data_IF_978046580168
#
_entry.id   IF_978046580168
#
_cell.length_a   1.000
_cell.length_b   1.000
_cell.length_c   1.000
_cell.angle_alpha   90.00
_cell.angle_beta   90.00
_cell.angle_gamma   90.00
#
_symmetry.space_group_name_H-M   'P 1'
#
loop_
_entity.id
_entity.type
_entity.pdbx_description
1 polymer ?
#
# COMPACT_ATOMS: atom_id res chain seq x y z
N UNK A 1 -35.86 -9.09 -1.50
CA UNK A 1 -36.85 -8.11 -1.75
C UNK A 1 -37.32 -7.26 -0.50
N UNK A 2 -35.65 -7.72 0.30
CA UNK A 2 -35.50 -7.00 2.07
C UNK A 2 -35.50 -5.40 2.43
N UNK A 3 -34.23 -5.14 1.75
CA UNK A 3 -33.38 -3.80 2.52
C UNK A 3 -34.67 -2.59 1.62
N UNK A 4 -34.74 -2.82 1.04
CA UNK A 4 -35.14 -1.67 -0.29
C UNK A 4 -36.70 -1.88 0.01
N UNK A 5 -37.37 -2.43 -0.17
CA UNK A 5 -38.72 -2.43 0.59
C UNK A 5 -38.94 -1.97 2.21
N UNK A 6 -37.91 -2.05 2.90
CA UNK A 6 -37.91 -1.73 4.31
C UNK A 6 -37.50 -0.19 4.70
N UNK A 7 -37.28 0.24 3.71
CA UNK A 7 -37.42 2.02 3.39
C UNK A 7 -37.99 2.14 2.35
N UNK A 8 -38.89 2.21 1.38
CA UNK A 8 -39.97 2.47 0.87
C UNK A 8 -40.61 3.34 1.50
N UNK A 9 -41.43 2.33 2.31
CA UNK A 9 -42.78 2.70 3.20
C UNK A 9 -42.49 3.50 3.88
N UNK A 10 -41.63 3.31 4.69
CA UNK A 10 -41.05 4.40 6.31
C UNK A 10 -40.71 6.00 5.86
N UNK A 11 -39.99 5.75 4.22
CA UNK A 11 -39.65 6.99 3.90
C UNK A 11 -40.87 7.56 2.65
N UNK A 12 -41.87 6.97 2.56
CA UNK A 12 -42.90 7.43 1.81
C UNK A 12 -43.77 8.49 2.09
N UNK A 13 -43.42 9.83 1.77
CA UNK A 13 -43.91 10.91 1.68
C UNK A 13 -43.59 11.74 2.67
N UNK A 14 -42.01 11.26 2.89
CA UNK A 14 -41.46 12.31 3.50
C UNK A 14 -40.46 13.34 2.91
N UNK A 15 -40.52 14.51 3.06
CA UNK A 15 -39.01 15.03 2.40
C UNK A 15 -37.61 15.09 2.96
N UNK A 16 -36.55 14.19 2.61
CA UNK A 16 -35.45 13.97 3.20
C UNK A 16 -34.84 15.05 1.92
N UNK A 17 -34.06 15.75 2.75
CA UNK A 17 -33.14 16.87 1.68
C UNK A 17 -31.98 15.89 1.66
N UNK A 18 -31.26 15.92 0.57
CA UNK A 18 -29.46 15.87 0.04
C UNK A 18 -28.83 16.59 0.07
N UNK A 19 -27.35 16.49 -0.03
CA UNK A 19 -26.57 18.02 -0.12
C UNK A 19 -26.18 17.50 -1.48
N UNK A 20 -25.86 18.33 -2.29
CA UNK A 20 -25.45 18.25 -4.07
C UNK A 20 -23.77 17.41 -4.14
N UNK A 21 -22.88 18.22 -3.34
CA UNK A 21 -21.81 17.60 -3.43
C UNK A 21 -21.56 15.75 -2.94
N UNK A 22 -20.34 15.25 -3.86
CA UNK A 22 -20.55 13.59 -4.17
C UNK A 22 -19.44 13.26 -3.22
N UNK A 23 -19.43 11.94 -2.11
CA UNK A 23 -20.69 11.40 -1.75
C UNK A 23 -21.75 12.09 -1.44
N UNK A 24 -22.92 12.05 -1.87
CA UNK A 24 -24.28 12.60 -1.12
C UNK A 24 -24.25 12.20 0.21
N UNK A 25 -25.11 13.38 0.78
CA UNK A 25 -25.00 13.04 2.47
C UNK A 25 -26.25 13.79 2.96
N UNK A 26 -27.33 13.10 3.66
CA UNK A 26 -28.80 13.14 4.15
C UNK A 26 -29.09 14.13 5.14
N UNK A 27 -30.09 14.70 5.19
CA UNK A 27 -30.48 15.68 6.45
C UNK A 27 -30.49 14.77 7.39
N UNK A 28 -30.07 14.61 8.61
CA UNK A 28 -30.53 14.02 9.75
C UNK A 28 -31.23 14.48 10.59
N UNK A 29 -32.30 15.87 10.65
CA UNK A 29 -33.14 16.02 11.30
C UNK A 29 -34.53 15.64 10.55
N UNK A 30 -34.41 15.37 9.07
CA UNK A 30 -35.50 15.26 8.15
C UNK A 30 -35.63 13.36 8.54
N UNK A 31 -34.67 12.53 8.43
CA UNK A 31 -34.79 11.72 8.81
C UNK A 31 -35.22 10.86 9.93
N UNK A 32 -34.56 11.33 11.12
CA UNK A 32 -35.39 11.64 12.30
C UNK A 32 -36.76 11.82 12.46
N UNK A 33 -37.34 12.84 11.61
CA UNK A 33 -38.63 13.75 11.50
C UNK A 33 -39.28 12.36 10.43
N UNK A 34 -38.98 11.68 9.56
CA UNK A 34 -39.14 10.81 8.88
C UNK A 34 -39.59 9.49 9.46
N UNK A 35 -38.43 8.83 10.66
CA UNK A 35 -39.10 7.60 11.18
C UNK A 35 -39.67 7.68 12.54
N UNK A 36 -39.69 9.14 12.84
CA UNK A 36 -40.56 8.61 14.28
C UNK A 36 -41.29 9.56 14.59
N UNK A 37 -41.73 9.70 13.70
CA UNK A 37 -43.00 11.43 13.14
C UNK A 37 -42.98 12.71 14.21
N UNK A 38 -41.32 12.50 15.21
CA UNK A 38 -41.49 13.51 16.17
C UNK A 38 -41.18 15.08 15.63
N UNK A 39 -42.30 15.53 16.03
CA UNK A 39 -42.23 16.93 16.59
C UNK A 39 -41.12 18.00 16.13
N UNK A 40 -40.40 17.37 17.32
CA UNK A 40 -38.84 18.09 17.76
C UNK A 40 -37.55 17.40 17.36
N UNK A 41 -37.50 16.96 16.19
CA UNK A 41 -35.94 16.63 15.83
C UNK A 41 -34.62 16.69 16.17
N UNK A 42 -34.89 18.26 16.52
CA UNK A 42 -33.37 18.59 16.97
C UNK A 42 -33.07 17.71 18.56
N UNK A 43 -34.39 18.30 19.46
CA UNK A 43 -34.40 17.63 20.86
C UNK A 43 -33.33 15.99 20.91
N UNK A 44 -34.81 14.76 19.96
CA UNK A 44 -33.45 13.65 19.58
C UNK A 44 -32.66 13.57 19.30
N UNK A 45 -32.44 15.03 18.33
CA UNK A 45 -30.50 14.53 17.83
C UNK A 45 -29.48 14.93 18.84
N UNK A 46 -30.10 15.75 20.11
CA UNK A 46 -29.03 16.40 20.83
C UNK A 46 -29.49 14.82 21.81
N UNK A 47 -30.40 14.48 22.48
CA UNK A 47 -30.34 13.34 22.92
C UNK A 47 -29.15 11.99 22.38
N UNK A 48 -29.62 12.04 21.36
CA UNK A 48 -28.34 10.71 20.72
C UNK A 48 -27.12 11.12 20.87
N UNK A 49 -26.95 12.23 20.42
CA UNK A 49 -25.24 13.26 20.59
C UNK A 49 -25.11 12.89 22.62
N UNK A 50 -26.00 12.95 23.45
CA UNK A 50 -25.74 12.97 24.57
C UNK A 50 -25.56 11.30 24.61
N UNK A 51 -26.29 10.57 24.44
CA UNK A 51 -26.10 8.69 24.98
C UNK A 51 -25.42 8.18 24.04
N UNK A 52 -24.93 8.62 23.15
CA UNK A 52 -24.27 7.48 22.46
C UNK A 52 -23.46 8.64 21.30
N UNK A 53 -22.16 9.08 22.53
CA UNK A 53 -21.30 10.36 22.02
C UNK A 53 -20.62 9.44 20.88
N UNK A 54 -20.31 8.00 21.26
CA UNK A 54 -18.78 7.52 20.12
C UNK A 54 -19.72 6.99 19.35
N UNK A 55 -21.42 6.40 19.04
CA UNK A 55 -21.44 6.06 17.26
C UNK A 55 -22.13 6.78 17.13
N UNK A 56 -22.37 7.94 17.62
CA UNK A 56 -23.17 9.48 17.27
C UNK A 56 -22.01 10.55 16.41
N UNK A 57 -20.81 10.42 17.15
CA UNK A 57 -19.50 11.22 16.59
C UNK A 57 -18.71 11.12 15.52
N UNK A 58 -17.79 9.63 16.09
CA UNK A 58 -16.67 9.39 15.79
C UNK A 58 -17.12 8.18 14.59
N UNK A 59 -18.46 7.31 14.78
CA UNK A 59 -18.83 5.78 14.14
C UNK A 59 -19.59 6.41 12.73
N UNK A 60 -20.36 7.43 12.79
CA UNK A 60 -21.31 7.62 11.97
C UNK A 60 -21.02 8.59 11.03
N UNK A 61 -19.85 8.70 10.92
CA UNK A 61 -19.22 9.60 9.20
C UNK A 61 -19.77 10.46 9.23
N UNK A 62 -19.87 11.41 10.44
CA UNK A 62 -20.53 12.63 10.45
C UNK A 62 -19.38 13.70 9.70
N UNK A 63 -19.84 14.80 8.93
CA UNK A 63 -19.33 15.56 8.50
C UNK A 63 -20.27 16.90 8.65
N UNK A 64 -19.74 18.38 9.20
CA UNK A 64 -19.93 20.02 8.47
C UNK A 64 -21.38 19.69 9.03
N UNK A 65 -21.83 20.69 9.86
CA UNK A 65 -23.39 21.31 10.23
C UNK A 65 -23.44 21.70 8.42
N UNK A 66 -24.05 21.13 7.34
CA UNK A 66 -24.49 21.55 6.09
C UNK A 66 -25.89 22.77 6.03
N UNK A 67 -25.73 23.73 4.97
CA UNK A 67 -26.52 24.81 5.02
C UNK A 67 -27.16 24.22 3.40
N UNK A 68 -28.34 24.30 3.66
CA UNK A 68 -29.43 23.75 2.56
C UNK A 68 -29.89 25.47 1.79
N UNK A 69 -29.51 25.06 0.86
CA UNK A 69 -30.10 26.35 -0.40
C UNK A 69 -31.93 26.56 0.08
N UNK A 70 -32.37 27.99 0.27
CA UNK A 70 -34.16 28.19 0.50
C UNK A 70 -33.94 28.54 2.11
N UNK A 71 -33.48 27.59 3.06
CA UNK A 71 -33.56 27.55 4.25
C UNK A 71 -32.98 28.91 5.69
N UNK A 72 -32.53 29.94 4.73
CA UNK A 72 -31.71 31.06 5.66
C UNK A 72 -30.73 30.76 6.43
N UNK A 73 -30.28 30.83 7.28
CA UNK A 73 -29.45 30.77 8.38
C UNK A 73 -29.39 29.11 8.99
N UNK A 74 -30.34 28.15 8.75
CA UNK A 74 -30.55 27.12 9.66
C UNK A 74 -29.52 25.97 9.40
N UNK A 75 -28.74 25.84 9.45
CA UNK A 75 -27.32 24.66 8.93
C UNK A 75 -28.12 23.36 9.77
N UNK A 76 -28.27 22.62 9.07
CA UNK A 76 -28.67 21.16 9.30
C UNK A 76 -27.27 20.01 9.71
N UNK A 77 -27.18 19.15 10.61
CA UNK A 77 -26.53 18.03 10.40
C UNK A 77 -27.21 17.01 9.59
N UNK A 78 -25.74 16.64 8.75
CA UNK A 78 -25.80 15.83 7.55
C UNK A 78 -25.01 14.17 8.01
N UNK A 79 -24.92 13.23 7.01
CA UNK A 79 -24.25 12.29 7.27
C UNK A 79 -24.62 11.31 6.11
N UNK A 80 -23.30 10.09 5.48
CA UNK A 80 -23.25 9.34 4.78
C UNK A 80 -24.53 8.46 4.68
N UNK A 81 -24.71 6.93 3.96
CA UNK A 81 -25.56 5.86 4.43
C UNK A 81 -25.32 5.48 5.19
N UNK A 82 -24.03 5.05 5.84
CA UNK A 82 -23.93 4.05 7.02
C UNK A 82 -24.17 5.02 8.23
N UNK A 83 -23.88 6.07 8.35
CA UNK A 83 -24.98 7.09 9.45
C UNK A 83 -25.82 7.09 9.44
N UNK A 84 -26.68 7.34 8.72
CA UNK A 84 -28.01 6.95 8.43
C UNK A 84 -28.61 5.72 9.07
N UNK A 85 -28.14 4.51 8.66
CA UNK A 85 -28.65 3.41 9.30
C UNK A 85 -28.07 3.25 10.85
N UNK A 86 -26.97 4.02 10.78
CA UNK A 86 -26.76 3.99 12.54
C UNK A 86 -27.66 4.81 13.67
N UNK A 87 -27.76 5.89 13.10
CA UNK A 87 -29.09 6.60 13.27
C UNK A 87 -30.33 5.70 13.35
N UNK A 88 -30.88 5.34 12.53
CA UNK A 88 -31.96 4.53 12.37
C UNK A 88 -31.64 3.46 13.24
N UNK A 89 -31.01 2.75 13.53
CA UNK A 89 -30.86 1.42 14.44
C UNK A 89 -31.16 2.62 16.35
N UNK A 90 -30.52 3.47 16.56
CA UNK A 90 -30.09 4.12 17.48
C UNK A 90 -31.52 4.66 18.01
N UNK A 91 -32.38 5.26 16.73
CA UNK A 91 -33.35 5.70 17.18
C UNK A 91 -34.57 5.19 18.34
N UNK A 92 -35.44 5.55 18.97
CA UNK A 92 -36.21 4.83 20.17
C UNK A 92 -37.62 5.10 18.93
N UNK A 93 -38.70 4.73 19.24
CA UNK A 93 -40.59 4.34 19.14
C UNK A 93 -40.59 3.15 17.96
N UNK A 94 -42.00 3.21 17.72
CA UNK A 94 -42.72 1.73 16.62
C UNK A 94 -42.28 1.82 15.83
N UNK A 95 -42.01 2.89 14.81
CA UNK A 95 -41.64 2.59 13.19
C UNK A 95 -39.98 2.36 13.56
N UNK A 96 -39.26 2.81 14.05
CA UNK A 96 -37.91 2.62 14.30
C UNK A 96 -37.83 0.87 14.82
N UNK A 97 -38.63 0.36 16.20
CA UNK A 97 -38.40 -0.73 16.40
C UNK A 97 -39.16 -2.00 14.96
N UNK A 98 -39.89 -1.15 14.19
CA UNK A 98 -40.10 -2.51 13.06
C UNK A 98 -39.29 -2.28 12.05
N UNK A 99 -38.34 -1.55 11.77
CA UNK A 99 -37.42 -1.20 11.04
C UNK A 99 -36.39 -2.27 11.64
N UNK A 100 -35.82 -2.07 12.89
CA UNK A 100 -34.89 -2.88 13.59
C UNK A 100 -35.50 -4.49 13.48
N UNK A 101 -36.56 -5.03 13.52
CA UNK A 101 -37.66 -6.36 13.36
C UNK A 101 -36.97 -6.67 12.04
N UNK A 102 -37.09 -6.15 11.16
CA UNK A 102 -36.93 -6.27 9.35
C UNK A 102 -35.80 -6.39 9.16
N UNK A 103 -34.17 -5.24 9.84
CA UNK A 103 -32.92 -5.56 9.99
C UNK A 103 -32.69 -7.09 10.82
N UNK A 104 -33.40 -7.65 11.71
CA UNK A 104 -33.12 -9.04 12.41
C UNK A 104 -33.21 -10.01 11.32
N UNK A 105 -34.37 -9.94 11.40
CA UNK A 105 -34.93 -11.34 9.95
C UNK A 105 -33.94 -11.31 8.69
N UNK A 106 -33.26 -10.17 7.80
CA UNK A 106 -31.75 -10.09 7.30
C UNK A 106 -30.60 -10.72 7.53
N UNK A 107 -30.66 -10.02 8.82
CA UNK A 107 -29.33 -10.65 9.84
C UNK A 107 -29.29 -12.26 9.88
N UNK A 108 -30.64 -12.84 10.26
CA UNK A 108 -30.38 -14.07 10.55
C UNK A 108 -30.43 -14.68 9.06
N UNK A 109 -30.67 -14.04 7.94
CA UNK A 109 -30.72 -15.06 6.77
C UNK A 109 -29.54 -15.23 6.39
N UNK A 110 -28.43 -13.95 6.41
CA UNK A 110 -27.22 -13.93 6.35
C UNK A 110 -26.80 -14.50 6.94
N UNK A 111 -27.03 -14.84 8.30
CA UNK A 111 -25.79 -15.38 9.19
C UNK A 111 -26.33 -17.37 8.92
N UNK A 112 -27.38 -17.52 8.50
CA UNK A 112 -27.21 -18.72 7.76
C UNK A 112 -27.37 -19.34 6.92
N UNK A 113 -26.66 -17.89 5.58
CA UNK A 113 -25.97 -18.74 4.43
C UNK A 113 -27.02 -18.35 3.60
N UNK A 114 -27.92 -18.23 3.62
CA UNK A 114 -29.59 -17.77 2.59
C UNK A 114 -28.83 -17.39 1.31
N UNK A 115 -28.71 -18.21 0.26
CA UNK A 115 -28.20 -17.55 -1.13
C UNK A 115 -28.95 -17.42 -1.63
N UNK A 116 -30.31 -17.15 -1.23
CA UNK A 116 -31.31 -16.19 -2.19
C UNK A 116 -31.40 -14.53 -1.80
N UNK A 117 -30.52 -14.47 -0.94
CA UNK A 117 -29.82 -13.15 -0.89
C UNK A 117 -29.26 -12.49 -1.62
N UNK A 118 -28.78 -13.85 -2.69
CA UNK A 118 -27.42 -12.63 -3.88
C UNK A 118 -28.20 -12.47 -4.75
N UNK A 119 -30.08 -12.88 -4.94
CA UNK A 119 -30.69 -12.70 -6.02
C UNK A 119 -31.38 -11.29 -5.54
N UNK A 120 -31.77 -11.15 -4.13
CA UNK A 120 -32.24 -10.00 -3.78
C UNK A 120 -31.42 -8.34 -4.04
N UNK A 121 -29.75 -8.91 -3.65
CA UNK A 121 -29.03 -7.78 -4.15
C UNK A 121 -29.13 -7.52 -5.46
N UNK A 122 -29.00 -8.07 -6.30
CA UNK A 122 -29.28 -7.87 -7.40
C UNK A 122 -30.54 -7.33 -7.90
N UNK A 123 -31.20 -7.68 -7.31
CA UNK A 123 -32.96 -7.10 -7.79
C UNK A 123 -32.73 -5.16 -7.12
N UNK A 124 -32.14 -5.26 -5.67
CA UNK A 124 -31.84 -3.82 -4.81
C UNK A 124 -30.73 -2.96 -6.03
N UNK A 125 -30.11 -3.98 -6.51
CA UNK A 125 -28.98 -2.96 -7.09
C UNK A 125 -29.48 -2.41 -8.80
N UNK A 126 -30.28 -3.23 -9.50
CA UNK A 126 -31.11 -2.92 -10.44
C UNK A 126 -32.10 -1.91 -9.99
N UNK A 127 -32.71 -1.72 -8.90
CA UNK A 127 -34.09 -0.97 -8.51
C UNK A 127 -33.34 0.80 -8.48
N UNK A 128 -31.74 0.13 -7.23
CA UNK A 128 -30.92 1.58 -7.15
C UNK A 128 -30.28 2.58 -8.71
N UNK A 129 -30.04 1.42 -9.79
CA UNK A 129 -29.63 1.90 -10.76
C UNK A 129 -31.03 2.46 -11.72
N UNK A 130 -32.48 2.04 -11.64
CA UNK A 130 -33.47 2.80 -11.59
C UNK A 130 -33.79 4.10 -11.21
N UNK A 131 -33.37 4.20 -9.86
CA UNK A 131 -33.17 5.29 -9.49
C UNK A 131 -32.62 6.46 -10.06
N UNK A 132 -33.78 7.83 -10.12
CA UNK A 132 -33.65 9.10 -10.47
C UNK A 132 -32.23 9.61 -9.94
N UNK A 133 -31.37 10.38 -10.37
CA UNK A 133 -29.97 10.80 -9.83
C UNK A 133 -30.70 11.42 -8.83
N UNK A 134 -31.40 12.33 -8.40
CA UNK A 134 -31.95 13.35 -7.12
C UNK A 134 -32.36 12.09 -6.16
N UNK A 135 -32.90 11.19 -6.41
CA UNK A 135 -33.93 10.66 -5.44
C UNK A 135 -32.65 10.47 -4.22
N UNK A 136 -33.20 10.44 -2.91
CA UNK A 136 -32.48 10.63 -1.83
C UNK A 136 -32.21 8.91 -1.20
N UNK A 137 -32.80 7.66 -1.71
CA UNK A 137 -32.51 6.62 -1.64
C UNK A 137 -31.48 6.15 -2.41
N UNK A 138 -31.22 7.08 -3.46
CA UNK A 138 -29.78 6.85 -4.60
C UNK A 138 -27.87 6.56 -3.09
N UNK A 139 -28.53 7.60 -2.24
CA UNK A 139 -27.16 7.74 -1.24
C UNK A 139 -26.65 6.17 -1.21
N UNK A 140 -27.61 4.80 -1.01
CA UNK A 140 -27.05 3.40 -0.40
C UNK A 140 -25.95 3.28 -2.05
N UNK A 141 -26.84 3.42 -3.02
CA UNK A 141 -25.50 2.94 -4.21
C UNK A 141 -24.70 3.60 -4.58
N UNK A 142 -24.92 4.96 -4.09
CA UNK A 142 -23.82 5.71 -4.11
C UNK A 142 -22.56 5.31 -3.51
N UNK A 143 -22.68 4.95 -2.43
CA UNK A 143 -21.75 4.72 -1.17
C UNK A 143 -21.57 2.92 -1.87
N UNK A 144 -21.96 2.38 -2.09
CA UNK A 144 -21.24 1.12 -2.70
C UNK A 144 -20.49 1.35 -3.80
N UNK A 145 -20.85 2.06 -4.62
CA UNK A 145 -20.06 2.53 -5.74
C UNK A 145 -19.04 3.15 -5.34
N UNK A 146 -18.64 4.53 -4.70
CA UNK A 146 -17.45 5.03 -4.56
C UNK A 146 -17.21 4.10 -3.57
N UNK A 147 -17.12 2.95 -3.09
CA UNK A 147 -16.17 2.35 -2.19
C UNK A 147 -16.01 1.16 -2.87
N UNK A 148 -16.70 0.62 -3.90
CA UNK A 148 -16.05 -0.18 -5.00
C UNK A 148 -14.95 0.21 -5.86
N UNK A 149 -15.12 1.15 -6.00
CA UNK A 149 -13.96 1.92 -6.61
C UNK A 149 -12.71 2.48 -6.05
N UNK A 150 -12.66 2.89 -5.14
CA UNK A 150 -11.61 2.90 -3.92
C UNK A 150 -11.11 1.82 -3.74
N UNK A 151 -11.78 0.61 -3.47
CA UNK A 151 -11.16 -0.91 -3.24
C UNK A 151 -10.52 -1.16 -4.66
N UNK A 152 -10.78 -0.65 -6.11
CA UNK A 152 -10.07 -0.97 -7.63
C UNK A 152 -8.61 -0.48 -7.44
N UNK A 153 -8.67 0.74 -7.28
CA UNK A 153 -7.79 1.84 -6.97
C UNK A 153 -6.61 0.90 -6.00
N UNK A 154 -7.10 0.65 -4.24
CA UNK A 154 -5.93 -0.32 -3.69
C UNK A 154 -5.52 -1.35 -4.57
N UNK A 155 -5.98 -2.22 -5.02
CA UNK A 155 -6.19 -3.45 -5.83
C UNK A 155 -5.18 -3.26 -6.81
N UNK A 156 -5.10 -1.98 -7.40
CA UNK A 156 -4.51 -1.46 -8.74
C UNK A 156 -2.96 -1.60 -8.26
N UNK A 157 -2.97 -0.48 -6.63
CA UNK A 157 -2.09 -0.01 -6.33
C UNK A 157 -1.17 -0.72 -5.98
N UNK A 158 -1.79 -2.09 -5.52
CA UNK A 158 -0.62 -3.41 -4.60
C UNK A 158 -0.17 -3.85 -6.14
N UNK A 159 -0.79 -4.12 -6.96
CA UNK A 159 -0.40 -5.09 -8.22
C UNK A 159 0.89 -3.91 -8.19
N UNK A 160 1.26 -2.63 -8.66
CA UNK A 160 1.72 -2.11 -9.18
C UNK A 160 3.64 -1.82 -7.91
N UNK A 161 2.79 -2.15 -7.05
CA UNK A 161 3.56 -1.87 -5.73
C UNK A 161 4.42 -3.22 -6.04
N UNK A 162 4.26 -4.25 -6.20
CA UNK A 162 4.62 -6.02 -5.88
C UNK A 162 5.00 -5.60 -7.23
N UNK A 163 5.24 -5.19 -8.97
CA UNK A 163 5.62 -4.85 -10.00
C UNK A 163 7.48 -4.20 -9.48
N UNK A 164 7.06 -3.07 -8.91
CA UNK A 164 7.96 -2.53 -8.44
C UNK A 164 9.28 -3.14 -7.81
N UNK A 165 8.47 -3.53 -7.24
CA UNK A 165 9.66 -4.49 -6.33
C UNK A 165 10.50 -5.80 -6.79
N UNK A 166 9.59 -6.63 -7.53
CA UNK A 166 10.28 -7.47 -8.13
C UNK A 166 11.32 -6.83 -9.00
N UNK A 167 10.98 -5.90 -10.09
CA UNK A 167 11.88 -4.67 -10.72
C UNK A 167 12.83 -4.14 -10.37
N UNK A 168 13.26 -3.95 -9.11
CA UNK A 168 14.26 -3.71 -8.02
C UNK A 168 14.99 -4.45 -7.87
N UNK A 169 14.09 -5.58 -7.61
CA UNK A 169 15.12 -6.92 -6.93
C UNK A 169 15.98 -7.64 -8.38
N UNK A 170 15.43 -7.14 -9.31
CA UNK A 170 15.97 -7.41 -10.99
C UNK A 170 17.08 -6.58 -11.45
N UNK A 171 16.95 -5.69 -10.91
CA UNK A 171 17.89 -4.25 -10.64
C UNK A 171 19.27 -4.71 -10.31
N UNK A 172 19.04 -5.13 -8.68
CA UNK A 172 19.86 -5.09 -8.06
C UNK A 172 20.37 -6.88 -7.95
N UNK A 173 19.71 -7.73 -8.71
CA UNK A 173 20.70 -8.80 -9.07
C UNK A 173 21.42 -8.84 -10.01
N UNK A 174 21.31 -8.36 -11.52
CA UNK A 174 22.29 -7.24 -12.46
C UNK A 174 23.26 -6.94 -11.98
N UNK A 175 23.34 -6.01 -10.85
CA UNK A 175 23.98 -4.94 -10.42
C UNK A 175 25.07 -5.91 -9.79
N UNK A 176 24.80 -6.29 -9.28
CA UNK A 176 25.66 -7.70 -8.32
C UNK A 176 26.31 -8.93 -9.03
N UNK A 177 25.46 -9.31 -10.53
CA UNK A 177 26.32 -9.73 -11.34
C UNK A 177 27.23 -9.32 -12.05
N UNK A 178 27.00 -7.72 -12.15
CA UNK A 178 27.97 -6.76 -12.99
C UNK A 178 28.89 -6.30 -12.23
N UNK A 179 29.07 -6.69 -11.13
CA UNK A 179 29.92 -6.34 -9.96
C UNK A 179 31.09 -7.60 -9.59
N UNK A 180 30.31 -8.75 -9.49
CA UNK A 180 30.61 -9.93 -9.56
C UNK A 180 32.02 -10.34 -10.71
N UNK A 181 31.59 -9.65 -12.46
CA UNK A 181 32.24 -10.05 -13.23
C UNK A 181 33.31 -8.95 -13.60
N UNK A 182 33.33 -7.84 -12.76
CA UNK A 182 34.49 -6.65 -13.15
C UNK A 182 35.38 -7.11 -12.11
N UNK A 183 34.91 -7.65 -10.65
CA UNK A 183 35.75 -7.98 -9.29
C UNK A 183 36.84 -9.10 -10.28
N UNK A 184 36.25 -10.05 -10.94
CA UNK A 184 37.02 -11.17 -11.35
C UNK A 184 37.53 -10.49 -12.52
N UNK A 185 37.58 -9.75 -13.33
CA UNK A 185 38.51 -9.27 -14.71
C UNK A 185 39.60 -8.09 -13.77
N UNK A 186 39.33 -7.70 -12.81
CA UNK A 186 40.73 -6.95 -11.88
C UNK A 186 41.51 -7.67 -11.57
N UNK A 187 41.13 -9.11 -10.52
CA UNK A 187 41.77 -9.96 -10.45
C UNK A 187 42.17 -10.35 -11.54
N UNK A 188 41.69 -11.20 -12.68
CA UNK A 188 43.15 -11.38 -13.92
C UNK A 188 43.74 -10.41 -13.57
N UNK A 189 43.12 -9.78 -14.28
CA UNK A 189 44.80 -8.48 -14.93
C UNK A 189 45.41 -8.16 -13.57
N UNK A 190 45.30 -8.04 -12.31
CA UNK A 190 46.28 -7.93 -11.16
C UNK A 190 47.35 -9.25 -11.25
N UNK A 191 46.56 -10.38 -11.44
CA UNK A 191 47.12 -11.98 -11.59
C UNK A 191 48.03 -11.71 -13.12
N UNK A 192 47.65 -11.84 -13.68
CA UNK A 192 48.51 -11.40 -15.23
C UNK A 192 49.68 -10.18 -15.00
N UNK A 193 49.45 -8.98 -14.41
CA UNK A 193 50.36 -8.09 -14.43
C UNK A 193 51.41 -8.85 -13.20
N UNK A 194 50.94 -9.34 -12.49
CA UNK A 194 52.07 -10.07 -10.95
C UNK A 194 53.07 -11.06 -12.26
N UNK A 195 52.63 -11.83 -12.65
CA UNK A 195 53.43 -12.51 -13.58
C UNK A 195 54.18 -12.28 -14.27
N UNK A 196 54.31 -11.50 -15.29
CA UNK A 196 54.67 -10.53 -16.02
C UNK A 196 55.95 -10.01 -15.24
N UNK A 197 55.28 -9.44 -14.16
CA UNK A 197 56.66 -9.29 -12.98
C UNK A 197 57.65 -9.91 -12.81
N UNK A 198 57.23 -10.81 -11.95
CA UNK A 198 58.08 -12.25 -11.74
C UNK A 198 59.07 -12.86 -12.63
N UNK A 199 58.47 -12.85 -14.37
CA UNK A 199 59.22 -13.39 -15.18
C UNK A 199 60.16 -12.65 -15.49
N UNK A 200 60.10 -11.26 -15.63
CA UNK A 200 61.10 -9.78 -15.84
C UNK A 200 61.93 -10.07 -14.79
N UNK A 201 61.36 -10.28 -13.77
CA UNK A 201 62.60 -10.52 -12.64
C UNK A 201 63.54 -11.95 -12.45
N UNK A 202 62.54 -13.01 -13.06
CA UNK A 202 63.17 -13.97 -13.00
C UNK A 202 63.97 -14.04 -14.25
N UNK A 203 64.20 -13.25 -15.44
CA UNK A 203 64.94 -13.20 -16.74
C UNK A 203 66.07 -12.88 -16.62
N UNK A 204 65.90 -11.46 -15.48
CA UNK A 204 67.30 -9.65 -15.47
C UNK A 204 67.83 -11.22 -14.47
N UNK A 205 67.62 -11.58 -13.56
CA UNK A 205 68.14 -12.47 -12.47
C UNK A 205 69.33 -13.95 -13.28
N UNK A 206 68.21 -14.07 -14.35
CA UNK A 206 69.22 -15.46 -14.51
C UNK A 206 70.14 -15.04 -15.65
N UNK A 207 70.04 -14.14 -16.35
CA UNK A 207 70.89 -12.90 -17.31
C UNK A 207 72.19 -12.61 -16.29
N UNK A 208 71.93 -12.09 -14.97
CA UNK A 208 73.17 -11.89 -14.27
C UNK A 208 73.84 -12.79 -13.77
N UNK A 209 73.16 -13.91 -13.10
CA UNK A 209 73.85 -15.46 -13.22
C UNK A 209 74.40 -16.24 -13.56
N UNK A 210 73.64 -15.95 -15.33
CA UNK A 210 74.83 -16.63 -16.32
C UNK A 210 76.22 -15.46 -16.42
N UNK A 211 75.79 -14.26 -16.49
CA UNK A 211 77.37 -13.79 -17.16
C UNK A 211 78.09 -13.33 -15.20
N UNK A 212 77.86 -13.95 -14.24
CA UNK A 212 78.46 -14.57 -13.40
C UNK A 212 79.06 -15.65 -13.52
N UNK A 213 78.49 -16.60 -14.18
CA UNK A 213 79.27 -17.69 -14.32
C UNK A 213 80.10 -17.77 -15.53
N UNK A 214 79.30 -16.64 -16.54
CA UNK A 214 80.72 -16.48 -17.46
C UNK A 214 82.29 -15.89 -17.12
N UNK A 215 82.05 -15.19 -16.07
CA UNK A 215 82.72 -14.44 -15.46
C UNK A 215 83.87 -15.04 -14.25
N UNK A 216 83.06 -16.63 -14.20
CA UNK A 216 83.34 -17.23 -13.15
C UNK A 216 84.60 -18.39 -13.64
N UNK A 217 84.83 -18.66 -15.13
CA UNK A 217 85.53 -19.50 -15.56
C UNK A 217 86.71 -18.86 -15.79
N UNK A 218 88.42 -18.74 -15.09
CA UNK A 218 89.24 -18.41 -15.53
C UNK A 218 89.73 -19.86 -16.16
N UNK A 219 90.46 -19.61 -17.40
CA UNK A 219 91.62 -20.71 -18.35
C UNK A 219 93.13 -20.48 -17.30
N UNK A 220 92.49 -21.10 -15.98
CA UNK A 220 93.81 -22.09 -15.35
C UNK A 220 94.84 -22.52 -16.32
N UNK A 221 95.24 -22.27 -17.17
CA UNK A 221 96.26 -22.74 -17.37
C UNK A 221 97.62 -23.22 -16.60
N UNK A 222 97.81 -23.97 -16.68
CA UNK A 222 99.47 -24.48 -15.85
C UNK A 222 100.31 -23.55 -15.38
N UNK A 223 100.27 -22.50 -16.51
CA UNK A 223 101.99 -21.74 -16.70
C UNK A 223 101.90 -20.63 -15.53
N UNK A 224 100.15 -20.09 -14.84
CA UNK A 224 99.92 -19.41 -14.22
C UNK A 224 100.46 -19.36 -12.88
N UNK A 225 100.26 -21.11 -12.25
CA UNK A 225 100.65 -21.09 -10.82
C UNK A 225 101.89 -20.97 -10.37
N UNK A 226 103.16 -21.43 -11.52
CA UNK A 226 104.07 -21.28 -10.94
C UNK A 226 104.79 -19.66 -10.62
N UNK A 227 104.30 -18.49 -11.63
CA UNK A 227 104.89 -17.55 -11.22
C UNK A 227 104.38 -16.67 -10.09
N UNK A 228 102.89 -16.96 -9.81
CA UNK A 228 102.37 -16.63 -8.24
C UNK A 228 103.18 -16.58 -7.00
N UNK A 229 103.89 -18.03 -6.78
CA UNK A 229 104.28 -19.02 -5.55
C UNK A 229 105.64 -17.83 -5.30
N UNK A 230 106.39 -17.29 -6.06
CA UNK A 230 107.74 -16.81 -6.01
C UNK A 230 106.85 -14.82 -5.13
N UNK A 231 105.81 -14.48 -5.53
CA UNK A 231 105.74 -13.11 -4.90
C UNK A 231 105.25 -13.24 -3.32
N UNK A 232 104.44 -14.15 -2.52
CA UNK A 232 104.12 -14.37 -1.43
C UNK A 232 104.80 -15.28 -0.25
N UNK A 233 105.81 -15.70 -0.38
CA UNK A 233 107.18 -15.83 0.60
C UNK A 233 107.79 -15.11 1.46
N UNK A 234 107.44 -13.62 0.89
CA UNK A 234 108.36 -12.49 1.35
C UNK A 234 107.77 -11.74 2.47
N UNK A 235 106.81 -11.53 2.85
CA UNK A 235 105.75 -10.85 3.76
C UNK A 235 105.27 -11.56 4.94
N UNK A 236 105.97 -12.33 5.57
CA UNK A 236 106.04 -13.01 6.95
C UNK A 236 107.41 -13.02 7.50
N UNK A 237 108.02 -12.10 7.65
CA UNK A 237 109.36 -11.99 8.98
C UNK A 237 109.06 -10.72 9.28
#
# INVERSE_FOLDING_TARGET
MALFKITQGEFEGAEIRTTTQYPRRVAILDVIKAITGNVNPRTTWADLQHTYPHDVGENAGFSDSYKFPGRGYQVSPVTDARGLVTIMNLLQGERAARFRMKEADLLVRHLGGDLSLIQEIKDIRAQQEGLPADHPARIFGEDVEARASKRSLDDDLDIYNAKKQKLLAEIEAEKQRTLAAVKADVVEQLVDGSWILVRYVGSTMRERDSKVQEAWEPEWTDETFSQKRIKYSGAYR
#
